data_IF_616218089081
#
_entry.id   IF_616218089081
#
_cell.length_a   1.000
_cell.length_b   1.000
_cell.length_c   1.000
_cell.angle_alpha   90.00
_cell.angle_beta   90.00
_cell.angle_gamma   90.00
#
_symmetry.space_group_name_H-M   'P 1'
#
loop_
_entity.id
_entity.type
_entity.pdbx_description
1 polymer ?
#
# COMPACT_ATOMS: atom_id res chain seq x y z
N UNK A 1 -10.49 12.31 -64.02
CA UNK A 1 -11.12 12.31 -63.06
C UNK A 1 -10.37 12.20 -61.70
N UNK A 2 -9.41 12.83 -61.47
CA UNK A 2 -8.16 12.70 -60.97
C UNK A 2 -8.06 13.81 -59.81
N UNK A 3 -8.94 14.53 -59.40
CA UNK A 3 -8.92 15.49 -58.32
C UNK A 3 -9.57 15.77 -56.99
N UNK A 4 -10.73 14.88 -57.72
CA UNK A 4 -11.96 15.08 -56.01
C UNK A 4 -11.44 13.83 -55.28
N UNK A 5 -10.95 12.84 -55.36
CA UNK A 5 -11.10 11.84 -54.21
C UNK A 5 -9.65 12.07 -53.63
N UNK A 6 -8.70 13.40 -53.72
CA UNK A 6 -8.00 13.86 -52.98
C UNK A 6 -8.29 15.04 -51.53
N UNK A 7 -9.20 15.37 -51.93
CA UNK A 7 -9.90 16.33 -50.78
C UNK A 7 -10.93 15.60 -49.87
N UNK A 8 -11.36 14.49 -50.13
CA UNK A 8 -12.40 14.02 -49.31
C UNK A 8 -11.60 13.18 -48.24
N UNK A 9 -10.34 12.61 -48.57
CA UNK A 9 -9.44 11.96 -47.45
C UNK A 9 -8.80 13.49 -46.58
N UNK A 10 -8.49 14.25 -47.15
CA UNK A 10 -7.92 15.57 -46.16
C UNK A 10 -9.39 16.01 -45.39
N UNK A 11 -10.50 15.75 -45.54
CA UNK A 11 -11.61 16.30 -44.70
C UNK A 11 -11.95 15.51 -43.65
N UNK A 12 -11.50 13.93 -43.63
CA UNK A 12 -12.01 12.60 -42.74
C UNK A 12 -10.83 13.07 -42.50
N UNK A 13 -9.68 13.07 -42.10
CA UNK A 13 -8.70 12.99 -41.54
C UNK A 13 -8.76 13.79 -40.51
N UNK A 14 -8.84 15.53 -40.84
CA UNK A 14 -9.15 16.66 -39.82
C UNK A 14 -10.86 16.39 -38.56
N UNK A 15 -11.35 15.24 -39.30
CA UNK A 15 -12.98 14.89 -38.13
C UNK A 15 -12.29 14.11 -37.44
N UNK A 16 -11.26 13.42 -37.49
CA UNK A 16 -10.85 12.12 -36.68
C UNK A 16 -9.73 12.84 -35.51
N UNK A 17 -8.91 13.20 -35.66
CA UNK A 17 -8.14 14.42 -34.80
C UNK A 17 -8.95 15.19 -33.98
N UNK A 18 -10.12 16.01 -34.35
CA UNK A 18 -10.71 16.23 -33.10
C UNK A 18 -11.58 15.84 -32.29
N UNK A 19 -11.92 14.13 -32.65
CA UNK A 19 -12.54 13.41 -31.95
C UNK A 19 -11.41 12.50 -30.69
N UNK A 20 -10.50 12.34 -30.89
CA UNK A 20 -9.13 12.51 -30.39
C UNK A 20 -8.71 13.32 -28.98
N UNK A 21 -9.03 14.45 -29.58
CA UNK A 21 -8.13 15.89 -28.43
C UNK A 21 -9.57 15.86 -27.12
N UNK A 22 -10.89 14.94 -27.72
CA UNK A 22 -11.76 15.46 -26.88
C UNK A 22 -11.89 14.08 -26.09
N UNK A 23 -11.67 13.35 -26.37
CA UNK A 23 -11.44 11.95 -25.49
C UNK A 23 -10.12 11.76 -24.70
N UNK A 24 -9.17 12.34 -24.87
CA UNK A 24 -7.99 12.87 -23.96
C UNK A 24 -8.14 13.59 -22.90
N UNK A 25 -8.97 14.79 -23.11
CA UNK A 25 -9.10 15.90 -22.36
C UNK A 25 -10.25 15.24 -20.98
N UNK A 26 -11.18 14.19 -21.79
CA UNK A 26 -12.16 13.70 -20.96
C UNK A 26 -10.91 12.50 -19.92
N UNK A 27 -10.18 11.95 -19.86
CA UNK A 27 -9.55 11.35 -19.48
C UNK A 27 -8.67 12.16 -18.38
N UNK A 28 -8.22 12.76 -18.74
CA UNK A 28 -6.91 14.06 -17.45
C UNK A 28 -7.93 14.50 -16.75
N UNK A 29 -9.43 14.47 -16.88
CA UNK A 29 -10.13 15.16 -15.98
C UNK A 29 -10.26 14.64 -15.01
N UNK A 30 -11.09 13.27 -15.71
CA UNK A 30 -11.43 12.21 -14.85
C UNK A 30 -10.33 11.51 -13.82
N UNK A 31 -9.09 11.45 -14.41
CA UNK A 31 -7.72 10.95 -13.63
C UNK A 31 -7.44 11.76 -12.24
N UNK A 32 -7.44 13.29 -12.74
CA UNK A 32 -7.35 13.91 -11.42
C UNK A 32 -8.23 13.87 -10.27
N UNK A 33 -9.51 13.83 -10.72
CA UNK A 33 -10.37 13.08 -9.53
C UNK A 33 -10.26 11.66 -8.50
N UNK A 34 -9.78 11.27 -9.64
CA UNK A 34 -9.42 9.56 -8.72
C UNK A 34 -8.47 9.61 -7.69
N UNK A 35 -7.24 10.63 -8.29
CA UNK A 35 -5.77 10.61 -7.53
C UNK A 35 -5.88 11.65 -6.33
N UNK A 36 -7.27 12.59 -6.64
CA UNK A 36 -7.07 13.25 -4.69
C UNK A 36 -8.07 12.53 -3.48
N UNK A 37 -9.36 11.58 -4.41
CA UNK A 37 -9.89 10.74 -3.53
C UNK A 37 -8.61 9.75 -2.95
N UNK A 38 -7.90 8.92 -3.29
CA UNK A 38 -6.73 7.95 -3.05
C UNK A 38 -5.42 8.71 -1.77
N UNK A 39 -5.60 9.67 -1.73
CA UNK A 39 -4.20 10.56 -1.14
C UNK A 39 -5.03 11.14 -0.10
N UNK A 40 -6.58 11.43 0.19
CA UNK A 40 -7.48 11.25 1.37
C UNK A 40 -7.28 10.59 2.51
N UNK A 41 -7.63 8.97 1.76
CA UNK A 41 -7.60 7.75 2.87
C UNK A 41 -6.01 7.46 3.70
N UNK A 42 -4.68 7.93 2.97
CA UNK A 42 -3.51 7.55 4.36
C UNK A 42 -3.39 8.62 5.19
N UNK A 43 -4.48 9.97 5.03
CA UNK A 43 -3.86 10.91 5.85
C UNK A 43 -4.64 10.54 7.63
N UNK A 44 -5.71 9.28 7.73
CA UNK A 44 -5.67 9.45 8.79
C UNK A 44 -5.53 8.42 9.84
N UNK A 45 -3.86 9.31 10.34
CA UNK A 45 -3.65 9.09 11.24
C UNK A 45 -4.20 9.52 12.50
N UNK A 46 -5.31 8.57 13.47
CA UNK A 46 -5.84 9.20 14.73
C UNK A 46 -5.29 10.50 15.25
N UNK A 47 -6.27 12.01 15.95
CA UNK A 47 -5.54 12.82 16.07
C UNK A 47 -4.79 12.62 17.31
N UNK A 48 -3.63 12.61 17.71
CA UNK A 48 -2.97 12.86 19.13
C UNK A 48 -4.27 13.72 20.07
N UNK A 49 -3.99 12.85 21.01
CA UNK A 49 -5.19 13.85 22.43
C UNK A 49 -4.03 14.84 22.83
N UNK A 50 -4.76 15.76 23.00
CA UNK A 50 -4.61 17.63 23.03
C UNK A 50 -3.81 17.79 24.79
N UNK A 51 -4.11 16.53 25.82
CA UNK A 51 -4.09 16.87 26.76
C UNK A 51 -2.59 16.45 27.52
N UNK A 52 -1.40 17.35 27.34
CA UNK A 52 0.13 17.08 27.86
C UNK A 52 -0.14 15.85 28.88
N UNK A 53 -0.79 16.12 29.99
CA UNK A 53 -0.28 14.91 31.24
C UNK A 53 -0.61 13.84 30.20
N UNK A 54 -2.15 13.14 29.83
CA UNK A 54 -2.45 12.11 29.78
C UNK A 54 -1.58 11.51 28.50
N UNK A 55 -1.43 12.64 27.47
CA UNK A 55 -0.53 12.58 26.59
C UNK A 55 0.88 11.21 27.65
N UNK A 56 1.47 11.96 28.40
CA UNK A 56 2.68 11.14 28.85
C UNK A 56 2.48 10.16 29.19
N UNK A 57 1.46 9.68 30.13
CA UNK A 57 0.79 8.38 30.61
C UNK A 57 0.82 7.06 29.18
N UNK A 58 0.01 7.88 28.43
CA UNK A 58 -0.36 6.79 27.15
C UNK A 58 0.84 6.69 26.44
N UNK A 59 1.98 7.48 26.76
CA UNK A 59 3.37 7.39 25.74
C UNK A 59 3.91 6.23 26.07
N UNK A 60 4.16 6.77 27.96
CA UNK A 60 4.46 5.67 28.60
C UNK A 60 4.26 4.24 28.79
N UNK A 61 3.10 3.89 29.00
CA UNK A 61 1.85 2.50 28.34
C UNK A 61 2.50 2.10 27.02
N UNK A 62 2.65 2.97 26.00
CA UNK A 62 3.01 2.59 24.67
C UNK A 62 4.45 1.70 24.64
N UNK A 63 5.47 3.02 24.82
CA UNK A 63 6.76 2.53 25.25
C UNK A 63 7.42 1.36 25.62
N UNK A 64 6.25 1.46 27.02
CA UNK A 64 6.39 -0.27 28.01
C UNK A 64 6.11 -1.59 26.83
N UNK A 65 4.94 -1.67 26.01
CA UNK A 65 4.29 -2.56 25.01
C UNK A 65 5.51 -2.75 24.04
N UNK A 66 6.01 -1.20 23.73
CA UNK A 66 6.96 -1.66 22.46
C UNK A 66 8.30 -2.15 22.86
N UNK A 67 8.87 -1.85 23.61
CA UNK A 67 10.08 -2.42 24.85
C UNK A 67 9.78 -4.16 24.43
N UNK A 68 8.58 -4.33 24.48
CA UNK A 68 8.51 -6.32 24.68
C UNK A 68 8.41 -6.53 22.79
N UNK A 69 7.70 -5.88 21.77
CA UNK A 69 8.04 -6.56 20.71
C UNK A 69 9.62 -6.84 20.49
N UNK A 70 10.64 -6.54 20.58
CA UNK A 70 12.15 -7.06 20.22
C UNK A 70 12.62 -8.04 20.69
N UNK A 71 11.97 -8.06 22.38
CA UNK A 71 12.19 -9.69 22.91
C UNK A 71 10.98 -10.89 21.83
N UNK A 72 9.76 -10.25 21.98
CA UNK A 72 9.03 -11.71 21.14
C UNK A 72 9.02 -11.58 19.42
N UNK A 73 9.71 -10.85 19.03
CA UNK A 73 10.40 -11.12 17.64
C UNK A 73 11.79 -12.07 18.04
N UNK A 74 12.73 -11.87 18.83
CA UNK A 74 14.05 -12.22 19.37
C UNK A 74 13.74 -14.00 19.16
N UNK A 75 12.48 -13.97 19.97
CA UNK A 75 12.09 -15.92 20.70
C UNK A 75 11.33 -16.47 19.14
N UNK A 76 11.30 -16.22 18.08
CA UNK A 76 10.67 -15.93 17.19
C UNK A 76 11.90 -15.83 15.71
N UNK A 77 12.88 -15.97 16.21
CA UNK A 77 14.08 -15.50 15.27
C UNK A 77 14.41 -16.19 14.08
N UNK A 78 14.11 -17.64 14.33
CA UNK A 78 13.94 -19.15 13.69
C UNK A 78 13.14 -18.99 12.53
N UNK A 79 11.80 -18.54 12.73
CA UNK A 79 10.63 -18.66 11.98
C UNK A 79 10.69 -17.98 10.89
N UNK A 80 10.99 -16.39 11.78
CA UNK A 80 11.35 -15.19 10.91
C UNK A 80 12.47 -15.52 10.14
N UNK A 81 13.18 -16.04 10.23
CA UNK A 81 14.20 -15.97 9.34
C UNK A 81 14.24 -16.76 8.21
N UNK A 82 13.49 -17.98 7.73
CA UNK A 82 13.05 -18.52 7.32
C UNK A 82 12.06 -18.01 6.43
N UNK A 83 11.36 -16.96 7.00
CA UNK A 83 10.12 -15.99 5.79
C UNK A 83 11.45 -14.96 5.17
N UNK A 84 12.01 -14.40 5.83
CA UNK A 84 13.02 -13.61 5.22
C UNK A 84 14.15 -14.10 4.10
N UNK A 85 14.14 -15.27 4.31
CA UNK A 85 15.12 -16.25 3.57
C UNK A 85 13.72 -16.40 1.74
N UNK A 86 12.97 -16.44 2.10
CA UNK A 86 11.99 -16.88 1.35
C UNK A 86 11.54 -15.54 0.29
N UNK A 87 11.48 -14.66 1.27
CA UNK A 87 11.15 -12.95 0.62
C UNK A 87 12.89 -12.57 0.06
N UNK A 88 14.17 -12.95 0.44
CA UNK A 88 15.13 -12.31 -0.35
C UNK A 88 15.39 -13.31 -1.53
N UNK A 89 15.06 -14.20 -1.93
CA UNK A 89 15.20 -15.19 -2.53
C UNK A 89 14.46 -14.88 -4.00
N UNK A 90 13.27 -14.25 -3.63
CA UNK A 90 12.46 -13.66 -5.22
C UNK A 90 12.24 -12.50 -5.13
N UNK A 91 12.34 -11.82 -6.39
CA UNK A 91 13.01 -10.44 -7.01
C UNK A 91 11.68 -9.84 -7.08
N UNK A 92 10.28 -10.71 -7.36
CA UNK A 92 8.96 -10.47 -7.56
C UNK A 92 8.16 -10.99 -7.03
N UNK A 93 8.32 -10.05 -5.97
CA UNK A 93 7.21 -11.03 -4.64
C UNK A 93 5.75 -10.67 -5.28
N UNK A 94 4.97 -11.52 -5.27
CA UNK A 94 3.79 -11.43 -5.69
C UNK A 94 2.56 -11.91 -4.09
N UNK A 95 1.83 -11.17 -3.82
CA UNK A 95 1.33 -11.90 -1.96
C UNK A 95 0.68 -13.18 -2.46
N UNK A 96 1.35 -14.00 -1.41
CA UNK A 96 1.14 -15.51 -1.01
C UNK A 96 2.41 -15.68 -1.38
N UNK A 97 3.12 -15.51 -1.57
CA UNK A 97 4.25 -16.26 -2.40
C UNK A 97 5.64 -16.64 -1.16
N UNK A 98 4.83 -16.53 0.02
CA UNK A 98 5.88 -17.17 1.25
C UNK A 98 4.75 -17.26 2.43
N UNK A 99 3.54 -17.59 2.18
CA UNK A 99 2.50 -17.75 2.95
C UNK A 99 2.30 -18.88 3.88
N UNK A 100 3.22 -19.88 3.69
CA UNK A 100 3.42 -21.12 4.59
C UNK A 100 4.64 -20.62 5.76
N UNK A 101 5.96 -19.74 5.28
CA UNK A 101 6.87 -19.21 6.19
C UNK A 101 6.01 -18.33 6.95
N UNK A 102 5.06 -17.15 6.18
CA UNK A 102 4.33 -16.23 6.96
C UNK A 102 3.93 -16.95 8.04
N UNK A 103 2.82 -17.82 7.58
CA UNK A 103 1.90 -18.72 8.86
C UNK A 103 2.69 -19.28 9.85
N UNK A 104 3.74 -19.49 9.69
CA UNK A 104 4.42 -20.48 11.19
C UNK A 104 5.19 -18.81 11.83
N UNK A 105 5.78 -18.03 11.10
CA UNK A 105 6.14 -17.02 11.71
C UNK A 105 5.26 -16.35 12.84
N UNK A 106 4.12 -16.17 11.80
CA UNK A 106 2.76 -15.61 12.71
C UNK A 106 2.04 -16.22 13.48
N UNK A 107 2.04 -17.74 13.63
CA UNK A 107 1.70 -18.46 14.99
C UNK A 107 2.75 -18.44 15.73
N UNK A 108 4.15 -18.30 15.77
CA UNK A 108 5.09 -18.52 16.80
C UNK A 108 4.72 -16.82 17.59
N UNK A 109 4.94 -15.66 17.02
CA UNK A 109 4.52 -14.31 17.41
C UNK A 109 2.80 -14.45 18.19
N UNK A 110 2.12 -14.71 17.95
CA UNK A 110 0.82 -15.43 18.75
C UNK A 110 1.04 -16.03 20.03
N UNK A 111 1.78 -17.02 19.69
CA UNK A 111 2.33 -18.14 21.16
C UNK A 111 3.23 -17.23 21.78
N UNK A 112 4.07 -16.26 21.07
CA UNK A 112 4.95 -15.58 22.03
C UNK A 112 4.36 -14.41 23.05
N UNK A 113 3.20 -13.62 21.87
CA UNK A 113 2.22 -12.41 22.79
C UNK A 113 1.54 -12.63 23.88
N UNK A 114 0.85 -14.26 23.35
CA UNK A 114 -0.09 -14.83 24.58
C UNK A 114 0.76 -15.02 25.61
N UNK A 115 1.92 -15.31 25.55
CA UNK A 115 2.50 -15.63 27.08
C UNK A 115 3.49 -14.39 27.50
N UNK A 116 3.64 -13.31 26.95
CA UNK A 116 4.22 -11.99 27.50
C UNK A 116 2.97 -10.68 27.51
N UNK A 117 1.87 -11.25 27.43
CA UNK A 117 0.52 -10.65 27.84
C UNK A 117 0.76 -8.93 26.78
N UNK A 118 0.84 -9.56 25.77
CA UNK A 118 1.22 -8.10 24.83
C UNK A 118 0.42 -8.47 23.90
N UNK A 119 -0.39 -7.43 23.51
CA UNK A 119 -1.26 -7.40 22.14
C UNK A 119 0.21 -7.21 21.02
N UNK A 120 -0.16 -8.08 20.08
CA UNK A 120 0.51 -7.96 18.50
C UNK A 120 -0.35 -6.96 17.50
#
# INVERSE_FOLDING_TARGET
MSNRIKHTKFVIQRLEDAKRKRTIGLCIAIGSAIILETIYEWAQCPPIPKNKSLKMEAVKKAKERFRKYPIIIAQCHESGAKYAACVLAKSDLQKGDCESEFKEFKACLMKVAAKNNTKL
#
